data_IF_179773883558
#
_entry.id   IF_179773883558
#
_cell.length_a   1.000
_cell.length_b   1.000
_cell.length_c   1.000
_cell.angle_alpha   90.00
_cell.angle_beta   90.00
_cell.angle_gamma   90.00
#
_symmetry.space_group_name_H-M   'P 1'
#
loop_
_entity.id
_entity.type
_entity.pdbx_description
1 polymer ?
#
# COMPACT_ATOMS: atom_id res chain seq x y z
N UNK A 1 8.35 -23.64 31.62
CA UNK A 1 7.56 -24.33 30.17
C UNK A 1 6.95 -22.30 29.48
N UNK A 2 6.59 -21.51 29.80
CA UNK A 2 6.14 -20.49 29.33
C UNK A 2 6.63 -19.56 28.57
N UNK A 3 8.35 -19.40 28.73
CA UNK A 3 8.86 -18.83 27.83
C UNK A 3 9.71 -19.46 26.65
N UNK A 4 9.91 -20.68 26.34
CA UNK A 4 9.97 -21.28 25.16
C UNK A 4 8.91 -21.44 24.12
N UNK A 5 7.67 -21.47 24.93
CA UNK A 5 6.59 -21.29 23.82
C UNK A 5 6.13 -19.45 23.41
N UNK A 6 6.85 -18.51 24.21
CA UNK A 6 6.89 -17.37 23.57
C UNK A 6 7.86 -16.81 22.66
N UNK A 7 8.96 -17.73 22.92
CA UNK A 7 9.96 -17.17 21.65
C UNK A 7 9.71 -18.34 20.49
N UNK A 8 8.97 -19.43 20.46
CA UNK A 8 8.46 -19.83 19.48
C UNK A 8 7.51 -19.18 18.72
N UNK A 9 6.60 -18.83 19.19
CA UNK A 9 6.15 -18.10 18.44
C UNK A 9 6.23 -16.42 17.70
N UNK A 10 7.13 -16.14 18.55
CA UNK A 10 7.99 -14.74 17.94
C UNK A 10 9.22 -15.52 16.68
N UNK A 11 9.70 -16.36 16.44
CA UNK A 11 10.10 -17.00 15.27
C UNK A 11 9.39 -17.23 14.03
N UNK A 12 8.18 -17.71 14.56
CA UNK A 12 7.57 -18.10 13.67
C UNK A 12 6.42 -16.54 13.24
N UNK A 13 6.42 -15.47 14.19
CA UNK A 13 5.84 -14.40 13.68
C UNK A 13 6.96 -13.37 12.47
N UNK A 14 8.17 -13.21 13.06
CA UNK A 14 9.51 -13.23 12.70
C UNK A 14 9.35 -13.78 10.82
N UNK A 15 9.15 -15.50 11.29
CA UNK A 15 9.49 -15.97 9.49
C UNK A 15 8.44 -15.84 8.59
N UNK A 16 7.03 -15.32 8.94
CA UNK A 16 6.04 -15.13 7.88
C UNK A 16 5.90 -13.64 7.82
N UNK A 17 7.17 -12.70 8.27
CA UNK A 17 7.50 -11.35 7.69
C UNK A 17 8.40 -11.18 6.73
N UNK A 18 9.09 -12.12 6.73
CA UNK A 18 10.53 -11.91 6.16
C UNK A 18 10.19 -12.45 4.78
N UNK A 19 9.50 -12.67 4.09
CA UNK A 19 9.32 -13.36 2.26
C UNK A 19 8.60 -12.57 1.61
N UNK A 20 8.81 -10.95 1.76
CA UNK A 20 8.51 -10.35 0.47
C UNK A 20 9.24 -10.42 -0.53
N UNK A 21 8.86 -11.26 -1.78
CA UNK A 21 9.16 -11.66 -3.12
C UNK A 21 9.78 -10.35 -3.48
N UNK A 22 10.73 -9.90 -3.97
CA UNK A 22 10.91 -8.35 -5.29
C UNK A 22 10.51 -8.27 -5.86
N UNK A 23 9.24 -7.51 -6.81
CA UNK A 23 8.40 -7.03 -7.73
C UNK A 23 9.51 -7.42 -9.04
N UNK A 24 8.46 -8.33 -9.50
CA UNK A 24 9.25 -8.43 -11.39
C UNK A 24 9.10 -7.28 -12.36
N UNK A 25 9.98 -6.61 -12.24
CA UNK A 25 9.99 -5.76 -12.92
C UNK A 25 10.12 -5.82 -14.71
N UNK A 26 10.62 -6.65 -14.92
CA UNK A 26 11.02 -7.05 -16.14
C UNK A 26 9.92 -6.55 -17.61
N UNK A 27 8.62 -7.15 -16.93
CA UNK A 27 7.29 -6.47 -17.87
C UNK A 27 7.34 -5.14 -18.07
N UNK A 28 7.64 -3.92 -16.95
CA UNK A 28 7.56 -2.50 -16.81
C UNK A 28 8.76 -2.03 -17.57
N UNK A 29 10.03 -2.79 -17.61
CA UNK A 29 11.38 -2.52 -18.81
C UNK A 29 11.00 -2.70 -19.93
N UNK A 30 10.77 -3.94 -20.23
CA UNK A 30 10.02 -3.87 -21.36
C UNK A 30 9.08 -2.82 -21.82
N UNK A 31 8.02 -2.04 -21.37
CA UNK A 31 7.08 -1.18 -21.86
C UNK A 31 7.92 0.05 -22.02
N UNK A 32 8.61 0.42 -20.97
CA UNK A 32 9.81 1.67 -20.77
C UNK A 32 10.47 1.49 -22.64
N UNK A 33 11.15 0.35 -22.49
CA UNK A 33 12.07 -0.09 -23.72
C UNK A 33 11.13 0.56 -25.15
N UNK A 34 9.68 0.00 -25.11
CA UNK A 34 9.37 -0.42 -26.45
C UNK A 34 8.73 1.26 -26.62
N UNK A 35 8.11 2.22 -25.36
CA UNK A 35 7.36 3.38 -25.55
C UNK A 35 8.03 4.49 -25.04
N UNK A 36 9.19 4.26 -25.02
CA UNK A 36 10.10 5.37 -24.21
C UNK A 36 10.03 5.94 -22.36
N UNK A 37 10.56 7.22 -22.86
CA UNK A 37 10.49 7.37 -21.11
C UNK A 37 9.34 7.79 -20.58
N UNK A 38 9.42 7.33 -19.17
CA UNK A 38 8.15 7.56 -18.32
C UNK A 38 7.53 8.87 -18.16
N UNK A 39 6.40 9.34 -18.39
CA UNK A 39 6.07 10.66 -17.91
C UNK A 39 6.05 11.16 -17.08
N UNK A 40 7.22 12.34 -16.57
CA UNK A 40 6.80 13.14 -15.30
C UNK A 40 5.95 13.39 -14.44
N UNK A 41 4.52 13.47 -14.79
CA UNK A 41 3.32 13.16 -14.06
C UNK A 41 3.52 12.00 -13.28
N UNK A 42 3.91 10.32 -13.57
CA UNK A 42 3.78 9.60 -12.96
C UNK A 42 4.40 9.71 -11.58
N UNK A 43 5.72 10.71 -11.59
CA UNK A 43 6.96 10.76 -10.73
C UNK A 43 5.87 11.61 -9.73
N UNK A 44 5.25 12.63 -9.93
CA UNK A 44 4.26 14.09 -9.58
C UNK A 44 3.42 13.00 -8.96
N UNK A 45 2.41 12.48 -9.64
CA UNK A 45 1.33 11.60 -8.86
C UNK A 45 1.75 10.81 -7.59
N UNK A 46 2.66 10.15 -7.94
CA UNK A 46 3.65 8.79 -6.77
C UNK A 46 3.81 10.11 -5.05
N UNK A 47 4.80 11.12 -6.11
CA UNK A 47 5.00 11.98 -5.03
C UNK A 47 3.91 12.53 -4.11
N UNK A 48 2.79 13.26 -4.89
CA UNK A 48 1.11 13.53 -4.18
C UNK A 48 0.91 12.70 -3.32
N UNK A 49 0.75 11.09 -3.80
CA UNK A 49 0.08 10.10 -3.09
C UNK A 49 1.21 9.28 -2.00
N UNK A 50 2.22 9.81 -1.73
CA UNK A 50 3.10 9.35 -1.03
C UNK A 50 3.41 10.35 0.00
N UNK A 51 3.17 11.56 -0.50
CA UNK A 51 4.05 12.65 0.05
C UNK A 51 3.80 13.13 2.14
N UNK A 52 3.08 12.02 2.47
CA UNK A 52 2.78 11.72 3.89
C UNK A 52 3.27 10.62 4.26
N UNK A 53 4.26 10.28 3.65
CA UNK A 53 4.82 8.50 3.96
C UNK A 53 6.13 8.45 5.34
N UNK A 54 6.31 10.00 5.95
CA UNK A 54 7.20 9.62 6.62
C UNK A 54 7.52 9.11 7.90
N UNK A 55 8.41 8.55 9.02
CA UNK A 55 8.42 7.43 9.85
C UNK A 55 7.51 7.17 10.36
N UNK A 56 6.83 8.62 10.93
CA UNK A 56 5.68 8.77 12.10
C UNK A 56 4.43 8.00 11.28
N UNK A 57 4.40 8.24 9.75
CA UNK A 57 2.90 7.81 9.12
C UNK A 57 3.55 6.75 8.88
N UNK A 58 4.82 6.07 8.95
CA UNK A 58 5.18 4.28 8.63
C UNK A 58 4.59 3.63 9.82
N UNK A 59 4.88 4.41 11.10
CA UNK A 59 4.72 3.75 12.21
C UNK A 59 3.16 3.48 12.51
N UNK A 60 2.48 4.46 11.86
CA UNK A 60 1.11 4.67 11.72
C UNK A 60 0.13 3.34 11.10
N UNK A 61 1.07 3.25 9.80
CA UNK A 61 0.79 2.53 8.72
C UNK A 61 0.73 0.78 9.31
N UNK A 62 1.78 0.68 10.36
CA UNK A 62 1.78 -0.64 10.87
C UNK A 62 1.18 -0.85 12.01
N UNK A 63 0.94 0.27 13.02
CA UNK A 63 0.07 0.37 13.82
C UNK A 63 -2.10 0.11 13.41
N UNK A 64 -1.90 0.97 12.77
CA UNK A 64 -2.96 0.48 11.63
C UNK A 64 -3.20 -1.03 11.04
N UNK A 65 -2.27 -1.53 10.69
CA UNK A 65 -2.28 -2.88 9.99
C UNK A 65 -2.62 -4.14 11.07
N UNK A 66 -2.19 -3.39 12.30
CA UNK A 66 -1.72 -4.44 13.24
C UNK A 66 -3.40 -4.31 14.24
N UNK A 67 -4.04 -3.08 13.81
CA UNK A 67 -4.89 -2.52 14.40
C UNK A 67 -6.51 -3.30 13.75
N UNK A 68 -6.21 -3.35 12.46
CA UNK A 68 -6.49 -4.13 11.42
C UNK A 68 -6.85 -5.59 11.58
N UNK A 69 -5.87 -6.34 12.22
CA UNK A 69 -6.07 -7.67 12.22
C UNK A 69 -6.01 -7.91 13.35
N UNK A 70 -5.96 -6.98 14.48
CA UNK A 70 -6.46 -7.39 15.71
C UNK A 70 -8.30 -7.49 16.00
N UNK A 71 -8.61 -6.29 15.42
CA UNK A 71 -10.41 -6.00 15.18
C UNK A 71 -10.57 -7.29 14.48
N UNK A 72 -10.22 -7.29 13.43
CA UNK A 72 -10.24 -8.77 12.35
C UNK A 72 -10.97 -10.53 12.85
N UNK A 73 -9.45 -10.37 13.75
CA UNK A 73 -9.34 -11.10 14.62
C UNK A 73 -11.00 -11.56 16.02
N UNK A 74 -11.26 -10.71 16.11
CA UNK A 74 -12.44 -10.40 17.11
C UNK A 74 -13.62 -9.70 16.31
N UNK A 75 -13.55 -10.24 15.20
CA UNK A 75 -15.15 -10.15 14.04
C UNK A 75 -15.46 -8.80 13.61
N UNK A 76 -14.32 -7.35 14.29
CA UNK A 76 -15.09 -6.78 13.67
C UNK A 76 -14.12 -6.16 12.08
N UNK A 77 -15.12 -5.74 11.04
CA UNK A 77 -14.83 -4.62 10.18
C UNK A 77 -14.52 -3.47 10.57
N UNK A 78 -13.14 -2.72 10.00
CA UNK A 78 -12.49 -1.35 10.35
C UNK A 78 -12.44 -0.98 8.84
N UNK A 79 -13.28 0.53 8.69
CA UNK A 79 -13.27 0.84 7.11
C UNK A 79 -12.37 2.42 7.50
N UNK A 80 -11.22 2.28 6.33
CA UNK A 80 -10.31 3.38 6.39
C UNK A 80 -10.26 4.63 5.64
N UNK A 81 -10.86 5.87 5.73
CA UNK A 81 -11.69 6.75 5.50
C UNK A 81 -10.68 8.02 4.22
N UNK A 82 -10.24 8.68 5.15
CA UNK A 82 -9.93 9.82 4.86
C UNK A 82 -9.06 10.04 3.34
N UNK A 83 -8.08 9.54 2.85
CA UNK A 83 -7.02 9.70 1.44
C UNK A 83 -7.02 8.62 0.47
N UNK A 84 -7.06 7.38 0.86
CA UNK A 84 -7.09 6.46 0.18
C UNK A 84 -8.36 6.35 -0.44
N UNK A 85 -9.59 6.96 -0.39
CA UNK A 85 -10.61 6.13 -1.21
C UNK A 85 -10.87 7.44 -2.84
N UNK A 86 -10.23 8.48 -2.59
CA UNK A 86 -10.61 9.00 -3.71
C UNK A 86 -9.45 8.10 -4.42
N UNK A 87 -8.00 7.91 -4.53
CA UNK A 87 -7.19 7.31 -5.23
C UNK A 87 -7.69 6.16 -5.41
N UNK A 88 -8.08 5.27 -4.61
CA UNK A 88 -8.59 3.63 -4.79
C UNK A 88 -9.51 3.93 -5.63
N UNK A 89 -10.91 4.48 -5.48
CA UNK A 89 -11.65 4.76 -6.60
C UNK A 89 -10.97 5.17 -7.81
N UNK A 90 -10.13 6.43 -8.29
CA UNK A 90 -9.58 6.49 -9.78
C UNK A 90 -9.20 5.18 -10.60
N UNK A 91 -7.84 4.74 -9.33
CA UNK A 91 -7.47 3.39 -9.87
C UNK A 91 -8.58 2.11 -10.16
N UNK A 92 -9.70 1.67 -9.29
CA UNK A 92 -10.82 1.06 -9.52
C UNK A 92 -11.07 1.68 -11.00
N UNK A 93 -11.46 3.03 -11.31
CA UNK A 93 -12.02 3.53 -12.63
C UNK A 93 -11.33 2.97 -13.47
N UNK A 94 -10.03 3.26 -13.50
CA UNK A 94 -8.65 3.05 -14.27
C UNK A 94 -8.75 1.37 -14.91
N UNK A 95 -8.98 0.55 -13.88
CA UNK A 95 -8.96 -1.07 -14.41
C UNK A 95 -10.36 -1.63 -15.13
N UNK A 96 -11.72 -0.74 -14.71
CA UNK A 96 -12.73 -1.12 -15.40
C UNK A 96 -12.49 -0.32 -16.40
N UNK A 97 -12.19 0.74 -17.16
CA UNK A 97 -11.89 1.16 -18.33
C UNK A 97 -10.92 0.49 -19.21
N UNK A 98 -9.75 0.18 -18.74
CA UNK A 98 -8.80 -0.87 -19.37
C UNK A 98 -9.48 -1.84 -19.83
N UNK A 99 -10.37 -2.86 -18.97
CA UNK A 99 -11.48 -3.81 -19.35
C UNK A 99 -12.37 -3.63 -20.07
N UNK A 100 -13.11 -2.59 -20.47
CA UNK A 100 -14.11 -1.98 -20.99
C UNK A 100 -13.37 -2.42 -22.53
N UNK A 101 -12.23 -1.07 -22.80
CA UNK A 101 -11.38 -1.24 -24.14
C UNK A 101 -10.85 -2.84 -24.63
N UNK A 102 -10.26 -3.72 -23.95
CA UNK A 102 -10.39 -4.69 -24.03
C UNK A 102 -11.00 -5.63 -24.69
N UNK A 103 -12.64 -5.55 -24.33
CA UNK A 103 -13.43 -5.78 -24.26
C UNK A 103 -13.94 -5.37 -26.18
N UNK A 104 -14.21 -3.78 -26.03
CA UNK A 104 -14.41 -3.24 -27.02
C UNK A 104 -13.26 -3.70 -28.68
N UNK A 105 -11.86 -4.01 -28.14
CA UNK A 105 -10.80 -3.94 -29.15
C UNK A 105 -11.44 -5.28 -29.71
N UNK A 106 -11.77 -6.67 -28.66
CA UNK A 106 -11.69 -7.69 -29.34
C UNK A 106 -13.03 -7.77 -29.87
N UNK A 107 -13.95 -7.19 -30.09
CA UNK A 107 -15.13 -7.39 -30.95
C UNK A 107 -15.18 -6.33 -32.07
N UNK A 108 -14.28 -5.39 -31.88
CA UNK A 108 -14.28 -4.13 -33.16
C UNK A 108 -12.63 -4.57 -33.97
N UNK A 109 -12.03 -5.24 -34.42
CA UNK A 109 -10.56 -5.51 -35.11
C UNK A 109 -10.43 -4.49 -35.63
N UNK A 110 -11.92 -4.03 -36.51
CA UNK A 110 -11.11 -2.93 -37.88
C UNK A 110 -10.84 -1.34 -36.94
N UNK A 111 -11.52 -1.30 -35.90
CA UNK A 111 -11.85 0.06 -35.60
C UNK A 111 -11.33 0.53 -33.78
N UNK A 112 -10.09 -0.79 -33.83
CA UNK A 112 -9.73 -0.81 -32.38
C UNK A 112 -9.36 0.75 -31.79
N UNK A 113 -9.52 0.90 -30.12
CA UNK A 113 -9.18 2.24 -29.44
C UNK A 113 -7.84 1.46 -28.55
N UNK A 114 -6.98 2.36 -29.17
CA UNK A 114 -5.74 2.19 -29.20
C UNK A 114 -5.00 3.30 -28.60
N UNK A 115 -5.46 4.60 -27.88
CA UNK A 115 -4.82 5.74 -27.03
C UNK A 115 -5.85 5.91 -27.00
N UNK A 116 -5.70 6.88 -25.65
CA UNK A 116 -6.77 7.94 -24.61
C UNK A 116 -6.05 9.32 -25.61
N UNK A 117 -6.23 9.50 -26.57
CA UNK A 117 -6.15 10.52 -27.24
C UNK A 117 -7.56 12.10 -26.85
N UNK A 118 -8.97 11.30 -27.45
CA UNK A 118 -10.24 11.83 -26.63
C UNK A 118 -10.57 10.79 -26.07
N UNK A 119 -10.51 10.88 -24.37
CA UNK A 119 -11.50 10.48 -23.34
C UNK A 119 -12.62 11.05 -23.54
N UNK A 120 -13.02 11.78 -24.04
CA UNK A 120 -14.82 11.75 -23.66
C UNK A 120 -15.75 11.27 -25.04
N UNK A 121 -14.92 10.83 -26.36
CA UNK A 121 -15.39 10.47 -27.18
C UNK A 121 -15.15 8.73 -26.88
N UNK A 122 -14.27 8.68 -26.42
CA UNK A 122 -14.12 7.22 -26.05
C UNK A 122 -15.11 6.56 -24.80
N UNK A 123 -15.19 7.34 -23.92
CA UNK A 123 -16.38 7.44 -23.33
C UNK A 123 -17.81 7.31 -23.44
N UNK A 124 -17.86 8.18 -24.33
CA UNK A 124 -19.16 8.08 -25.33
C UNK A 124 -19.49 6.72 -26.04
N UNK A 125 -18.80 6.77 -26.98
CA UNK A 125 -18.56 5.29 -27.83
C UNK A 125 -18.37 4.17 -26.93
N UNK A 126 -17.52 4.01 -25.37
CA UNK A 126 -17.68 2.43 -24.71
C UNK A 126 -19.28 2.52 -24.16
N UNK A 127 -20.12 3.54 -24.15
CA UNK A 127 -21.16 3.74 -23.27
C UNK A 127 -22.43 3.45 -24.56
N UNK A 128 -22.81 3.92 -25.79
CA UNK A 128 -23.04 4.07 -27.25
C UNK A 128 -22.42 2.47 -27.15
N UNK A 129 -22.22 1.91 -26.84
CA UNK A 129 -21.58 0.04 -27.49
C UNK A 129 -22.53 -1.07 -26.28
N UNK A 130 -22.45 -0.26 -25.33
CA UNK A 130 -22.60 -1.10 -23.91
C UNK A 130 -21.78 -1.60 -23.17
N UNK A 131 -20.21 -1.40 -23.42
CA UNK A 131 -19.09 -1.45 -22.47
C UNK A 131 -19.11 -1.19 -21.06
N UNK A 132 -19.82 0.48 -20.91
CA UNK A 132 -19.88 0.97 -19.63
C UNK A 132 -21.16 1.67 -19.68
N UNK A 133 -21.53 1.40 -18.11
CA UNK A 133 -23.09 1.93 -18.18
C UNK A 133 -23.00 3.20 -17.85
N UNK A 134 -21.97 4.08 -17.46
CA UNK A 134 -21.84 5.28 -17.22
C UNK A 134 -20.16 5.69 -17.49
N UNK A 135 -20.45 7.18 -17.69
CA UNK A 135 -18.92 8.06 -17.88
C UNK A 135 -18.25 7.96 -16.73
N UNK A 136 -16.62 7.24 -16.85
CA UNK A 136 -15.78 7.10 -15.99
C UNK A 136 -15.14 7.89 -16.24
N UNK A 137 -14.93 9.57 -14.95
CA UNK A 137 -14.49 10.72 -14.60
C UNK A 137 -13.84 10.28 -13.22
N UNK A 138 -12.36 11.28 -13.05
CA UNK A 138 -11.72 11.03 -11.71
C UNK A 138 -12.60 11.93 -11.21
N UNK A 139 -13.10 11.55 -9.69
CA UNK A 139 -13.98 12.58 -8.49
C UNK A 139 -12.83 13.83 -8.20
N UNK A 140 -11.51 13.37 -8.76
CA UNK A 140 -11.18 15.22 -8.47
C UNK A 140 -10.53 16.14 -9.60
N UNK A 141 -11.28 15.54 -10.83
CA UNK A 141 -11.29 16.08 -12.31
C UNK A 141 -10.15 16.07 -12.91
N UNK A 142 -8.89 14.72 -12.63
CA UNK A 142 -8.00 14.42 -13.31
C UNK A 142 -8.46 13.76 -14.81
N UNK A 143 -7.58 13.79 -16.03
CA UNK A 143 -7.53 13.30 -16.56
C UNK A 143 -7.41 11.98 -17.04
N UNK A 144 -7.75 10.70 -17.75
CA UNK A 144 -7.43 9.88 -18.00
C UNK A 144 -6.41 9.88 -19.33
N UNK A 145 -5.28 9.65 -19.39
CA UNK A 145 -4.29 9.43 -20.72
C UNK A 145 -3.56 7.80 -20.61
N UNK A 146 -3.24 7.50 -22.11
CA UNK A 146 -2.78 6.51 -22.19
C UNK A 146 -1.28 6.87 -22.01
N UNK A 147 -0.03 5.87 -21.49
CA UNK A 147 0.99 5.35 -22.29
C UNK A 147 1.39 4.23 -22.78
N UNK A 148 1.84 4.62 -24.16
CA UNK A 148 1.74 3.65 -25.17
C UNK A 148 0.33 3.04 -26.02
N UNK A 149 0.66 2.30 -26.82
CA UNK A 149 -0.63 1.40 -27.52
C UNK A 149 -1.25 0.41 -26.59
N UNK A 150 -2.24 0.44 -26.26
CA UNK A 150 -2.66 -0.62 -25.99
C UNK A 150 -3.19 -2.10 -26.26
N UNK A 151 -2.66 -2.09 -27.40
CA UNK A 151 -2.73 -3.74 -28.35
C UNK A 151 -1.41 -4.22 -28.08
N UNK A 152 -0.33 -3.23 -27.89
CA UNK A 152 1.11 -3.49 -27.19
C UNK A 152 1.39 -3.31 -25.57
N UNK A 153 0.19 -3.77 -24.87
CA UNK A 153 0.48 -3.57 -23.22
C UNK A 153 0.44 -2.04 -22.95
N UNK A 154 -0.06 -1.16 -23.77
CA UNK A 154 0.01 -0.08 -23.39
C UNK A 154 -1.13 0.12 -21.84
N UNK A 155 -0.76 1.18 -20.85
CA UNK A 155 -1.50 1.63 -19.25
C UNK A 155 -2.08 2.27 -19.88
N UNK A 156 -3.31 2.61 -19.02
CA UNK A 156 -4.13 3.83 -18.60
C UNK A 156 -3.48 4.59 -17.59
N UNK A 157 -3.37 5.73 -17.18
CA UNK A 157 -2.84 6.69 -16.07
C UNK A 157 -3.67 7.81 -16.19
N UNK A 158 -4.04 8.35 -14.53
CA UNK A 158 -4.81 9.58 -14.54
C UNK A 158 -3.59 10.76 -14.43
N UNK A 159 -3.92 11.59 -14.64
CA UNK A 159 -2.98 12.58 -14.69
C UNK A 159 -2.02 13.47 -13.30
N UNK A 160 -3.81 13.24 -12.58
CA UNK A 160 -3.55 13.12 -10.88
C UNK A 160 -3.32 12.01 -9.82
N UNK A 161 -3.67 10.97 -10.53
CA UNK A 161 -3.47 9.76 -9.25
C UNK A 161 -2.26 8.96 -9.59
N UNK A 162 -1.80 8.76 -11.15
CA UNK A 162 -1.12 7.96 -11.65
C UNK A 162 -1.77 6.92 -12.41
N UNK A 163 -1.11 5.78 -12.17
CA UNK A 163 -1.59 4.28 -12.71
C UNK A 163 -1.71 3.13 -11.19
N UNK A 164 -2.44 2.62 -11.44
CA UNK A 164 -2.81 1.85 -10.10
C UNK A 164 -1.20 0.76 -9.48
N UNK A 165 -0.12 0.62 -10.54
CA UNK A 165 0.83 0.09 -10.80
C UNK A 165 1.83 1.00 -10.51
N UNK A 166 2.03 2.36 -10.24
CA UNK A 166 3.18 3.58 -10.03
C UNK A 166 4.39 2.99 -9.36
N UNK A 167 4.43 2.26 -8.14
CA UNK A 167 5.81 2.14 -7.63
C UNK A 167 6.57 1.27 -8.72
N UNK A 168 5.58 0.14 -9.00
CA UNK A 168 6.53 -1.09 -9.80
C UNK A 168 7.00 -0.43 -11.31
N UNK A 169 6.17 1.11 -11.69
CA UNK A 169 6.48 1.61 -12.86
C UNK A 169 8.12 2.56 -12.85
N UNK A 170 8.17 3.39 -11.30
CA UNK A 170 8.91 4.32 -11.21
C UNK A 170 10.36 3.52 -11.20
N UNK A 171 10.26 2.33 -10.29
CA UNK A 171 11.13 1.38 -10.05
C UNK A 171 11.90 1.26 -11.31
N UNK A 172 11.20 0.45 -12.33
CA UNK A 172 11.68 0.01 -13.44
C UNK A 172 12.38 1.26 -14.39
N UNK A 173 11.80 2.47 -14.33
CA UNK A 173 12.46 3.42 -14.37
C UNK A 173 13.05 4.24 -13.82
N UNK A 174 13.87 3.99 -12.87
CA UNK A 174 15.21 4.31 -12.29
C UNK A 174 14.44 5.66 -10.99
N UNK A 175 13.59 6.03 -11.20
CA UNK A 175 12.59 7.39 -10.47
C UNK A 175 12.67 7.57 -9.08
N UNK A 176 12.46 6.17 -8.76
CA UNK A 176 12.35 6.23 -7.03
C UNK A 176 13.34 4.82 -6.79
N UNK A 177 14.04 4.85 -5.17
CA UNK A 177 14.78 4.13 -4.81
C UNK A 177 13.88 2.78 -4.35
N UNK A 178 14.15 1.56 -4.30
CA UNK A 178 13.83 0.46 -3.79
C UNK A 178 13.81 0.98 -2.07
N UNK A 179 12.55 0.59 -1.36
CA UNK A 179 12.14 0.74 0.16
C UNK A 179 13.40 -0.29 0.69
N UNK A 180 14.08 0.39 1.54
CA UNK A 180 15.83 -0.72 2.33
C UNK A 180 14.70 -1.57 3.18
N UNK A 181 15.13 -2.94 3.01
CA UNK A 181 14.60 -3.48 3.99
C UNK A 181 14.71 -3.31 5.40
N UNK A 182 15.28 -1.92 6.10
CA UNK A 182 15.46 -1.40 7.08
C UNK A 182 14.34 -0.59 7.33
N UNK A 183 14.24 0.55 6.18
CA UNK A 183 13.10 1.13 6.25
C UNK A 183 11.41 0.23 7.23
N UNK A 184 11.26 -1.16 6.78
CA UNK A 184 10.11 -1.88 7.34
C UNK A 184 10.87 -2.67 8.78
N UNK A 185 11.89 -3.12 8.47
CA UNK A 185 12.66 -3.51 10.23
C UNK A 185 12.67 -2.82 10.86
N UNK A 186 12.84 -1.42 11.29
CA UNK A 186 13.14 -0.52 12.04
C UNK A 186 12.13 -0.40 12.95
N UNK A 187 10.80 -0.24 12.64
CA UNK A 187 9.71 0.30 13.38
C UNK A 187 9.16 -0.82 14.04
N UNK A 188 9.25 -1.90 13.94
CA UNK A 188 9.01 -3.23 14.04
C UNK A 188 9.98 -3.60 15.02
N UNK A 189 11.40 -3.24 14.66
CA UNK A 189 12.45 -3.24 16.15
C UNK A 189 12.10 -2.26 17.55
N UNK A 190 11.99 -1.44 16.72
CA UNK A 190 11.57 -0.45 17.77
C UNK A 190 10.22 -0.93 18.89
N UNK A 191 9.28 -1.33 18.10
CA UNK A 191 8.18 -1.54 19.23
C UNK A 191 8.34 -2.89 19.84
N UNK A 192 9.33 -3.95 19.43
CA UNK A 192 9.59 -5.09 20.25
C UNK A 192 10.40 -4.63 21.29
N UNK A 193 11.26 -3.84 21.42
CA UNK A 193 12.41 -3.06 22.16
C UNK A 193 11.45 -2.71 23.45
N UNK A 194 10.54 -1.48 22.73
CA UNK A 194 9.50 -0.49 23.87
C UNK A 194 8.56 -2.17 24.83
N UNK A 195 8.56 -3.09 23.91
CA UNK A 195 7.75 -3.85 24.23
C UNK A 195 8.33 -4.93 25.66
N UNK A 196 9.74 -5.04 25.03
CA UNK A 196 10.59 -5.67 26.02
C UNK A 196 10.90 -4.92 27.20
N UNK A 197 10.71 -3.69 27.01
CA UNK A 197 11.29 -2.44 28.19
C UNK A 197 10.04 -2.54 29.50
N UNK A 198 9.16 -2.54 28.87
CA UNK A 198 7.69 -2.36 29.39
C UNK A 198 7.63 -3.93 30.31
N UNK A 199 7.56 -5.43 29.68
CA UNK A 199 7.55 -6.57 30.20
C UNK A 199 8.81 -6.23 31.32
N UNK A 200 9.80 -5.52 30.92
CA UNK A 200 11.00 -6.05 32.52
C UNK A 200 10.55 -4.84 33.39
N UNK A 201 9.98 -3.96 33.23
CA UNK A 201 9.46 -2.74 34.30
C UNK A 201 8.48 -3.53 34.92
N UNK A 202 7.59 -4.31 34.34
CA UNK A 202 6.50 -4.99 35.16
C UNK A 202 6.57 -5.98 36.27
N UNK A 203 7.34 -6.72 35.35
CA UNK A 203 8.35 -7.99 36.15
C UNK A 203 9.15 -7.39 37.48
N UNK A 204 9.63 -6.11 37.37
CA UNK A 204 10.70 -5.42 38.57
C UNK A 204 9.79 -5.06 39.55
N UNK A 205 8.55 -4.27 39.35
CA UNK A 205 7.22 -3.65 39.76
C UNK A 205 7.03 -4.74 40.66
N UNK A 206 6.71 -5.54 40.17
CA UNK A 206 6.15 -7.21 40.48
C UNK A 206 6.87 -7.79 41.34
N UNK A 207 8.04 -8.04 41.91
CA UNK A 207 8.92 -8.58 42.69
C UNK A 207 9.52 -7.70 43.75
N UNK A 208 9.67 -5.96 43.18
CA UNK A 208 9.40 -5.11 44.54
C UNK A 208 8.46 -5.41 45.45
N UNK A 209 7.02 -5.60 45.41
CA UNK A 209 5.79 -5.38 45.39
C UNK A 209 5.93 -6.24 46.18
N UNK A 210 6.27 -7.84 45.31
CA UNK A 210 6.37 -9.24 46.32
C UNK A 210 7.10 -9.29 47.21
N UNK A 211 8.29 -8.60 47.24
CA UNK A 211 9.53 -8.60 48.44
C UNK A 211 9.18 -7.66 49.99
N UNK A 212 7.57 -7.23 49.62
CA UNK A 212 7.16 -6.66 50.75
C UNK A 212 7.88 -5.59 51.41
N UNK A 213 7.78 -4.87 52.35
CA UNK A 213 8.37 -3.91 52.93
C UNK A 213 9.13 -4.62 54.28
N UNK A 214 9.91 -5.42 54.18
CA UNK A 214 10.96 -6.06 54.89
C UNK A 214 11.69 -4.85 55.56
N UNK A 215 10.88 -4.67 56.95
CA UNK A 215 11.80 -4.01 57.82
C UNK A 215 11.40 -2.76 58.28
N UNK A 216 9.98 -2.32 58.63
CA UNK A 216 9.91 -1.23 60.00
C UNK A 216 9.77 -2.08 61.11
N UNK A 217 10.61 -2.68 61.38
CA UNK A 217 11.00 -3.19 62.65
C UNK A 217 11.45 -2.15 63.90
N UNK A 218 10.45 -1.23 64.22
CA UNK A 218 10.79 0.42 65.19
C UNK A 218 9.84 -0.05 66.47
N UNK A 219 10.98 -0.39 67.43
CA UNK A 219 11.03 -1.08 68.55
C UNK A 219 9.81 -0.68 69.64
N UNK A 220 9.00 -1.24 70.32
CA UNK A 220 8.42 -1.10 71.32
C UNK A 220 9.04 -0.40 72.22
N UNK A 221 8.74 0.85 72.73
CA UNK A 221 9.58 1.31 73.86
C UNK A 221 8.45 1.36 75.31
N UNK A 222 8.92 1.19 76.15
CA UNK A 222 8.70 0.80 77.01
C UNK A 222 7.37 2.18 77.65
#
# INVERSE_FOLDING_TARGET
>A
MKFKILISLFFVFVSNFAIAEPPDLNHYKALIERFGPVPPVFYEAHKRNTAGDGVIPRLMKVIKRFRGYLLRFIGYRVYDADREIPVKSCFYKQRVLMGAIELYNMDHEAEMIDSMHDPDAIMRKLISEGYLKVSLTCNQKGNYRSYGRFQEGGIIFCDLHGTPDDKNFLLAAGMIKPDSIWDELMPLILLVVLAGAAVFSLVKIYYVYKAGPSGAGGKALN
#
